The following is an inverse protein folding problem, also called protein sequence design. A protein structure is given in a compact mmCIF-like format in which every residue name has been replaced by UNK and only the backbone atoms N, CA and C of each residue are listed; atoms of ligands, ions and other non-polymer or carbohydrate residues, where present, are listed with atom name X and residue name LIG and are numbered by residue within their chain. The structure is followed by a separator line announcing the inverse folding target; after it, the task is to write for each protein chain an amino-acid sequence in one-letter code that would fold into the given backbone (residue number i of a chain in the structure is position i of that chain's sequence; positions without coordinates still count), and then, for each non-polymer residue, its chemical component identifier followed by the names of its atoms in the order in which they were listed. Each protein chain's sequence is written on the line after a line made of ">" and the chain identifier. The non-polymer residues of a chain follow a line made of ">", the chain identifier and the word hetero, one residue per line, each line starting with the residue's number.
data_IF_554621104286
#
_entry.id   IF_554621104286
#
_cell.length_a   1.000
_cell.length_b   1.000
_cell.length_c   1.000
_cell.angle_alpha   90.00
_cell.angle_beta   90.00
_cell.angle_gamma   90.00
#
_symmetry.space_group_name_H-M   'P 1'
#
loop_
_entity.id
_entity.type
_entity.pdbx_description
1 polymer ?
#
# COMPACT_ATOMS: atom_id res chain seq x y z
N UNK A 1 10.57 8.36 -9.32
CA UNK A 1 12.39 8.66 -8.94
C UNK A 1 12.69 8.23 -10.46
N UNK A 2 13.65 8.74 -11.17
CA UNK A 2 14.40 8.67 -12.26
C UNK A 2 15.45 7.04 -12.33
N UNK A 3 15.41 6.33 -13.25
CA UNK A 3 16.00 4.86 -13.10
C UNK A 3 17.40 5.08 -12.94
N UNK A 4 17.81 6.14 -13.01
CA UNK A 4 19.20 7.07 -12.75
C UNK A 4 19.72 7.20 -11.07
N UNK A 5 18.61 7.01 -10.21
CA UNK A 5 18.56 7.02 -8.67
C UNK A 5 18.20 6.02 -8.28
N UNK A 6 17.87 4.45 -9.16
CA UNK A 6 17.84 3.20 -8.55
C UNK A 6 18.71 2.19 -8.58
N UNK A 7 19.49 1.31 -7.98
CA UNK A 7 20.51 0.42 -8.04
C UNK A 7 19.44 -0.95 -7.20
N UNK A 8 19.77 -1.94 -8.11
CA UNK A 8 19.09 -3.56 -7.48
C UNK A 8 20.24 -3.57 -6.89
N UNK A 9 20.08 -4.17 -5.63
CA UNK A 9 21.30 -4.53 -4.74
C UNK A 9 21.38 -6.16 -4.51
N UNK A 10 21.63 -7.26 -5.13
CA UNK A 10 21.25 -8.29 -5.27
C UNK A 10 22.84 -9.64 -4.97
N UNK A 11 24.43 -8.81 -4.66
CA UNK A 11 25.16 -9.59 -4.50
C UNK A 11 26.24 -8.46 -3.98
N UNK A 12 27.13 -8.83 -3.25
CA UNK A 12 28.36 -7.77 -2.57
C UNK A 12 28.86 -6.89 -3.63
N UNK A 13 28.94 -6.94 -4.61
CA UNK A 13 29.44 -6.41 -5.90
C UNK A 13 28.49 -5.29 -6.14
N UNK A 14 27.47 -4.68 -5.72
CA UNK A 14 26.75 -3.85 -5.98
C UNK A 14 26.45 -2.49 -4.96
N UNK A 15 27.02 -3.24 -3.93
CA UNK A 15 27.60 -2.40 -2.87
C UNK A 15 28.19 -0.98 -3.09
N UNK A 16 29.47 -1.10 -3.60
CA UNK A 16 30.31 -0.03 -4.37
C UNK A 16 29.77 0.91 -5.41
N UNK A 17 28.60 0.66 -5.61
CA UNK A 17 27.85 1.03 -7.00
C UNK A 17 26.76 1.98 -6.51
N UNK A 18 26.13 1.47 -5.46
CA UNK A 18 25.19 1.60 -4.19
C UNK A 18 26.09 2.79 -3.55
N UNK A 19 26.48 3.23 -3.11
CA UNK A 19 27.66 3.84 -2.00
C UNK A 19 27.56 5.04 -2.95
N UNK A 20 28.35 4.84 -4.13
CA UNK A 20 28.75 5.66 -5.10
C UNK A 20 27.25 6.52 -5.21
N UNK A 21 26.80 6.32 -5.58
CA UNK A 21 25.13 6.82 -6.09
C UNK A 21 24.42 7.53 -4.55
N UNK A 22 24.97 6.77 -3.42
CA UNK A 22 24.45 7.55 -2.34
C UNK A 22 25.30 8.47 -2.08
N UNK A 23 26.59 8.52 -2.22
CA UNK A 23 27.34 9.91 -2.03
C UNK A 23 26.93 10.90 -2.91
N UNK A 24 26.62 10.77 -4.40
CA UNK A 24 26.32 11.55 -5.60
C UNK A 24 25.16 12.09 -5.40
N UNK A 25 24.33 11.40 -4.92
CA UNK A 25 22.77 12.08 -4.78
C UNK A 25 22.18 11.77 -3.82
N UNK A 26 22.55 11.26 -2.15
CA UNK A 26 21.79 10.85 -1.57
C UNK A 26 21.32 9.27 -1.33
N UNK A 27 20.71 9.42 -0.06
CA UNK A 27 19.49 8.35 -0.37
C UNK A 27 18.75 8.10 -0.40
N UNK A 28 17.97 9.36 -0.61
CA UNK A 28 16.76 10.00 -1.75
C UNK A 28 16.86 9.81 -2.77
N UNK A 29 17.87 10.55 -3.44
CA UNK A 29 18.37 11.39 -4.42
C UNK A 29 18.39 12.79 -3.88
N UNK A 30 18.99 13.69 -4.83
CA UNK A 30 19.16 15.32 -4.35
C UNK A 30 17.95 16.12 -4.80
N UNK A 31 16.64 15.48 -5.03
CA UNK A 31 15.02 15.79 -4.81
C UNK A 31 14.36 15.01 -3.10
N UNK A 32 14.03 16.36 -2.63
CA UNK A 32 13.04 16.00 -1.68
C UNK A 32 12.20 14.68 -2.00
N UNK A 33 12.52 13.88 -1.39
CA UNK A 33 11.39 12.49 -1.42
C UNK A 33 9.76 13.68 -0.82
N UNK A 34 9.29 13.14 -2.29
CA UNK A 34 7.59 13.79 -2.14
C UNK A 34 6.65 12.77 -1.18
N UNK A 35 6.19 13.57 -0.15
CA UNK A 35 5.64 13.26 1.23
C UNK A 35 4.30 12.63 0.55
N UNK A 36 3.96 11.01 0.06
CA UNK A 36 2.80 10.20 0.01
C UNK A 36 2.13 10.80 1.11
N UNK A 37 0.56 10.95 0.45
CA UNK A 37 -0.54 11.68 1.92
C UNK A 37 -1.12 10.80 1.28
N UNK A 38 -1.71 9.61 0.65
CA UNK A 38 -2.73 8.71 0.15
C UNK A 38 -1.48 7.30 -0.45
N UNK A 39 -2.35 6.24 1.10
CA UNK A 39 -1.47 4.81 0.85
C UNK A 39 -2.71 3.82 0.35
N UNK A 40 -3.24 3.32 -1.17
CA UNK A 40 -4.05 2.30 -1.51
C UNK A 40 -3.03 1.28 -1.18
N UNK A 41 -4.08 0.58 -0.01
CA UNK A 41 -3.15 -0.59 0.12
C UNK A 41 -4.44 -2.06 -0.22
N UNK A 42 -4.31 -3.11 -0.67
CA UNK A 42 -5.08 -3.75 -1.34
C UNK A 42 -5.35 -5.09 0.26
N UNK A 43 -6.22 -5.52 0.32
CA UNK A 43 -6.38 -6.72 1.32
C UNK A 43 -5.58 -8.05 1.24
N UNK A 44 -6.34 -8.37 0.09
CA UNK A 44 -5.99 -9.91 -0.25
C UNK A 44 -4.65 -9.53 -0.78
N UNK A 45 -3.64 -10.43 -0.03
CA UNK A 45 -2.16 -10.62 -0.87
C UNK A 45 -1.08 -9.52 -0.53
N UNK A 46 -1.98 -8.57 0.61
CA UNK A 46 -0.43 -7.86 1.08
C UNK A 46 -1.12 -7.61 2.46
N UNK A 47 -2.42 -6.95 3.15
CA UNK A 47 -2.31 -7.46 4.71
C UNK A 47 -2.85 -8.82 4.93
N UNK A 48 -3.06 -9.66 3.67
CA UNK A 48 -3.17 -10.83 4.53
C UNK A 48 -2.83 -12.11 3.40
N UNK A 49 -2.11 -12.87 3.82
CA UNK A 49 -1.54 -14.06 2.91
C UNK A 49 -2.53 -14.37 1.58
N UNK A 50 -3.20 -13.26 1.79
CA UNK A 50 -4.58 -14.45 0.47
C UNK A 50 -4.98 -15.42 0.70
N UNK A 51 -5.20 -16.08 1.61
CA UNK A 51 -5.84 -17.19 2.42
C UNK A 51 -7.40 -16.64 2.86
N UNK A 52 -8.28 -17.37 2.39
CA UNK A 52 -9.88 -16.67 3.49
C UNK A 52 -10.14 -18.62 3.45
N UNK A 53 -10.45 -18.69 4.92
CA UNK A 53 -10.94 -19.89 5.20
C UNK A 53 -12.15 -20.07 5.60
N UNK A 54 -13.16 -20.75 5.16
CA UNK A 54 -14.22 -21.17 5.23
C UNK A 54 -14.66 -22.07 6.16
N UNK A 55 -15.64 -22.02 7.05
CA UNK A 55 -15.78 -22.78 7.72
C UNK A 55 -17.03 -23.77 7.41
N UNK A 56 -17.63 -25.01 8.02
CA UNK A 56 -18.71 -25.49 7.94
C UNK A 56 -19.86 -25.18 7.58
N UNK A 57 -19.95 -23.81 8.83
CA UNK A 57 -21.08 -23.13 8.62
C UNK A 57 -21.39 -21.69 8.16
N UNK A 58 -20.08 -21.91 7.43
CA UNK A 58 -20.09 -20.35 6.09
C UNK A 58 -19.85 -19.55 7.01
N UNK A 59 -18.67 -19.30 7.74
CA UNK A 59 -18.27 -17.91 8.53
C UNK A 59 -16.97 -18.28 8.03
N UNK A 60 -16.32 -17.38 7.52
CA UNK A 60 -15.48 -16.25 6.58
C UNK A 60 -14.02 -16.03 7.33
N UNK A 61 -12.79 -16.20 7.64
CA UNK A 61 -11.95 -15.78 8.38
C UNK A 61 -10.66 -15.26 7.71
N UNK A 62 -9.87 -14.69 8.07
CA UNK A 62 -8.79 -13.94 7.55
C UNK A 62 -7.96 -13.71 8.17
N UNK A 63 -6.40 -14.15 8.28
CA UNK A 63 -5.28 -13.54 9.23
C UNK A 63 -4.81 -12.45 9.10
N UNK A 64 -4.50 -11.20 8.91
CA UNK A 64 -3.81 -10.19 9.17
C UNK A 64 -2.80 -9.77 10.47
N UNK A 65 -1.41 -9.66 9.93
CA UNK A 65 -0.27 -9.03 10.79
C UNK A 65 -0.30 -8.19 11.56
N UNK A 66 -0.10 -8.06 12.99
CA UNK A 66 -0.29 -7.23 13.58
C UNK A 66 1.00 -5.88 13.85
N UNK A 67 2.32 -6.20 13.20
CA UNK A 67 3.15 -5.76 12.70
C UNK A 67 2.36 -5.07 11.75
N UNK A 68 2.07 -4.93 10.90
CA UNK A 68 1.42 -4.23 9.73
C UNK A 68 0.07 -3.42 9.89
N UNK A 69 -0.71 -3.74 10.83
CA UNK A 69 -1.54 -2.82 11.69
C UNK A 69 -0.77 -1.88 12.59
N UNK A 70 0.34 -2.19 13.15
CA UNK A 70 1.45 -0.52 13.67
C UNK A 70 1.89 0.06 12.62
N UNK A 71 2.26 -0.66 11.83
CA UNK A 71 3.15 0.31 10.26
C UNK A 71 1.83 1.30 9.91
N UNK A 72 0.83 0.79 9.94
CA UNK A 72 0.15 1.30 8.96
C UNK A 72 -0.80 2.70 9.77
N UNK A 73 -0.81 2.14 11.02
CA UNK A 73 -1.17 3.58 12.80
C UNK A 73 0.37 4.29 12.39
N UNK A 74 1.15 4.13 12.09
CA UNK A 74 2.53 4.82 12.34
C UNK A 74 2.20 5.94 11.19
N UNK A 75 2.43 5.28 10.05
CA UNK A 75 2.04 6.30 8.95
C UNK A 75 0.34 7.29 9.10
N UNK A 76 -0.41 6.77 9.10
CA UNK A 76 -1.99 7.63 10.15
C UNK A 76 -1.18 8.70 10.99
N UNK A 77 -0.43 8.81 12.18
CA UNK A 77 0.06 9.16 12.97
C UNK A 77 0.95 10.44 11.78
N UNK A 78 1.71 10.27 11.06
CA UNK A 78 2.39 11.35 10.15
C UNK A 78 1.77 11.72 9.04
N UNK A 79 -0.19 12.05 9.32
CA UNK A 79 -0.77 12.59 8.76
C UNK A 79 -0.92 11.47 6.84
N UNK A 80 -0.77 10.15 6.63
CA UNK A 80 -0.88 9.62 5.47
C UNK A 80 -2.03 8.87 5.65
N UNK A 81 -3.25 9.26 4.81
CA UNK A 81 -4.19 8.58 4.72
C UNK A 81 -4.30 7.56 4.21
N UNK A 82 -4.67 6.29 4.48
CA UNK A 82 -5.08 4.72 4.19
C UNK A 82 -5.87 4.24 3.87
N UNK A 83 -6.49 3.93 2.95
CA UNK A 83 -7.75 3.52 2.41
C UNK A 83 -7.05 1.82 2.01
N UNK A 84 -7.92 0.67 2.29
CA UNK A 84 -7.65 -0.53 2.30
C UNK A 84 -8.45 -0.87 1.40
N UNK A 85 -8.29 -1.41 -0.13
CA UNK A 85 -9.23 -1.82 -0.99
C UNK A 85 -8.94 -3.05 -0.90
N UNK A 86 -10.16 -3.63 -1.16
CA UNK A 86 -10.68 -5.00 -1.53
C UNK A 86 -11.26 -4.72 -3.09
N UNK A 87 -10.48 -6.26 -3.88
CA UNK A 87 -10.66 -6.44 -5.07
C UNK A 87 -12.04 -7.20 -5.21
N UNK A 88 -12.54 -7.18 -6.42
CA UNK A 88 -14.08 -7.75 -6.82
C UNK A 88 -13.78 -9.46 -6.85
N UNK A 89 -12.32 -10.02 -6.84
CA UNK A 89 -12.26 -11.06 -6.75
C UNK A 89 -12.41 -12.19 -5.19
N UNK A 90 -12.19 -10.86 -4.51
CA UNK A 90 -12.30 -11.77 -3.02
C UNK A 90 -13.51 -10.67 -2.53
N UNK A 91 -14.38 -10.89 -2.15
CA UNK A 91 -15.81 -10.16 -1.69
C UNK A 91 -15.67 -10.32 0.33
N UNK A 92 -14.89 -9.11 0.94
CA UNK A 92 -15.18 -9.12 1.94
C UNK A 92 -16.57 -8.87 2.49
N UNK A 93 -17.08 -9.91 3.32
CA UNK A 93 -18.06 -10.00 4.18
C UNK A 93 -18.25 -8.58 4.94
N UNK A 94 -19.64 -8.10 4.97
CA UNK A 94 -19.24 -6.79 5.65
C UNK A 94 -19.17 -6.54 7.30
N UNK A 95 -19.19 -7.91 7.99
CA UNK A 95 -18.62 -8.24 9.04
C UNK A 95 -16.98 -8.15 9.22
N UNK A 96 -16.68 -8.78 7.99
CA UNK A 96 -15.39 -9.09 8.26
C UNK A 96 -14.61 -7.46 7.63
N UNK A 97 -14.78 -6.58 6.97
CA UNK A 97 -14.71 -5.07 6.64
C UNK A 97 -14.64 -3.95 7.48
N UNK A 98 -15.96 -4.32 8.51
CA UNK A 98 -16.18 -3.56 9.84
C UNK A 98 -15.04 -3.95 10.55
N UNK A 99 -14.93 -5.16 10.81
CA UNK A 99 -13.47 -5.67 11.71
C UNK A 99 -12.33 -5.30 11.36
N UNK A 100 -11.94 -5.27 10.31
CA UNK A 100 -10.69 -4.75 9.67
C UNK A 100 -10.35 -3.42 10.21
N UNK A 101 -11.52 -2.60 9.33
CA UNK A 101 -11.68 -1.07 9.44
C UNK A 101 -11.48 -0.73 11.25
N UNK A 102 -11.95 -1.42 12.10
CA UNK A 102 -11.89 -1.16 13.39
C UNK A 102 -10.60 -1.59 13.86
N UNK A 103 -9.81 -2.17 13.27
CA UNK A 103 -8.39 -2.90 13.96
C UNK A 103 -7.04 -2.05 13.48
N UNK A 104 -7.30 -1.59 12.06
CA UNK A 104 -6.31 -0.75 11.02
C UNK A 104 -6.52 0.46 11.60
N UNK A 105 -7.85 1.04 11.81
CA UNK A 105 -8.35 2.81 11.84
C UNK A 105 -8.47 3.28 10.25
N UNK A 106 -8.44 2.46 9.37
CA UNK A 106 -8.81 2.54 7.54
C UNK A 106 -9.72 2.77 7.53
N UNK A 107 -10.73 3.61 6.53
CA UNK A 107 -11.62 3.12 5.51
C UNK A 107 -11.24 2.11 4.99
N UNK A 108 -12.33 1.07 4.82
CA UNK A 108 -12.30 -0.35 3.77
C UNK A 108 -13.48 -0.27 2.77
N UNK A 109 -12.79 -0.24 1.38
CA UNK A 109 -13.98 0.50 0.41
C UNK A 109 -13.32 -1.11 -0.59
N UNK A 110 -14.36 -1.11 -1.71
CA UNK A 110 -14.59 -2.28 -2.33
C UNK A 110 -14.64 -1.73 -4.03
N UNK A 111 -13.56 -1.74 -4.61
CA UNK A 111 -13.37 -1.11 -5.68
C UNK A 111 -14.01 -1.86 -6.88
N UNK A 112 -14.89 -1.40 -7.78
CA UNK A 112 -15.46 -2.00 -8.65
C UNK A 112 -14.00 -2.35 -10.02
N UNK A 113 -14.68 -2.87 -11.21
CA UNK A 113 -13.59 -3.32 -12.27
C UNK A 113 -12.94 -1.79 -12.69
N UNK A 114 -13.21 -1.00 -12.35
CA UNK A 114 -12.39 0.38 -12.68
C UNK A 114 -11.64 1.04 -11.58
N UNK A 115 -11.12 0.45 -10.96
CA UNK A 115 -9.95 1.19 -10.08
C UNK A 115 -9.29 2.48 -10.74
N UNK A 116 -8.97 2.32 -11.52
CA UNK A 116 -8.07 3.67 -12.16
C UNK A 116 -8.88 5.01 -11.97
N UNK A 117 -10.64 4.36 -12.38
CA UNK A 117 -11.22 5.73 -12.40
C UNK A 117 -11.59 6.31 -11.32
N UNK A 118 -11.34 5.05 -10.23
CA UNK A 118 -11.72 5.54 -8.87
C UNK A 118 -11.09 6.31 -7.94
N UNK A 119 -9.75 5.84 -8.23
CA UNK A 119 -8.45 6.16 -7.56
C UNK A 119 -8.59 7.95 -8.02
N UNK A 120 -8.62 7.82 -9.41
CA UNK A 120 -8.77 9.22 -9.73
C UNK A 120 -9.84 10.74 -9.15
N UNK A 121 -10.99 10.15 -8.85
CA UNK A 121 -11.94 10.31 -8.71
C UNK A 121 -11.93 10.82 -6.86
N UNK A 122 -10.75 9.99 -6.43
CA UNK A 122 -10.53 10.15 -5.18
C UNK A 122 -9.48 11.22 -5.17
N UNK A 123 -8.29 11.21 -5.81
CA UNK A 123 -7.35 11.71 -5.88
C UNK A 123 -8.14 13.62 -6.31
N UNK A 124 -9.03 13.55 -6.94
CA UNK A 124 -9.71 14.72 -7.39
C UNK A 124 -10.49 15.41 -6.51
N UNK A 125 -10.85 14.60 -5.47
CA UNK A 125 -11.88 15.01 -4.08
C UNK A 125 -11.16 15.38 -3.18
N UNK A 126 -9.40 15.14 -3.17
CA UNK A 126 -8.38 15.84 -2.05
C UNK A 126 -7.51 16.38 -2.61
N UNK A 127 -7.84 16.68 -4.21
CA UNK A 127 -6.66 17.88 -4.96
C UNK A 127 -5.45 17.19 -4.68
N UNK A 128 -5.20 16.10 -4.63
CA UNK A 128 -3.72 15.42 -5.03
C UNK A 128 -3.00 14.97 -6.18
N UNK A 129 -1.77 15.29 -6.41
CA UNK A 129 -1.15 14.63 -7.69
C UNK A 129 -1.04 13.26 -7.75
N UNK A 130 -0.59 12.49 -9.06
CA UNK A 130 -0.04 11.42 -8.89
C UNK A 130 1.30 10.54 -7.64
N UNK A 131 1.80 11.36 -8.01
CA UNK A 131 3.18 11.48 -6.94
C UNK A 131 3.12 11.79 -5.19
N UNK A 132 1.67 11.68 -5.00
CA UNK A 132 1.37 12.19 -3.40
C UNK A 132 0.72 10.31 -3.51
N UNK A 133 0.42 10.07 -3.93
CA UNK A 133 -0.33 8.90 -3.46
C UNK A 133 0.49 7.35 -4.27
N UNK A 134 0.27 6.50 -3.57
CA UNK A 134 0.82 4.95 -3.64
C UNK A 134 0.04 4.18 -3.33
N UNK A 135 0.32 3.26 -4.38
CA UNK A 135 -0.71 1.66 -3.96
C UNK A 135 0.29 0.44 -4.24
N UNK A 136 -0.30 -0.34 -3.08
CA UNK A 136 0.14 -1.61 -2.61
C UNK A 136 -0.32 -2.31 -2.84
N UNK A 137 0.25 -3.04 -3.99
CA UNK A 137 -0.91 -4.32 -4.55
C UNK A 137 -0.19 -5.52 -4.40
N UNK A 138 -0.58 -6.83 -4.74
CA UNK A 138 0.14 -8.59 -4.59
C UNK A 138 0.86 -8.85 -4.69
N UNK A 139 1.32 -8.06 -6.56
CA UNK A 139 3.00 -8.39 -7.60
C UNK A 139 3.52 -6.79 -7.26
N UNK A 140 2.61 -5.88 -6.76
CA UNK A 140 3.37 -4.75 -7.78
C UNK A 140 3.38 -3.45 -6.70
N UNK A 141 4.46 -2.85 -5.60
CA UNK A 141 3.90 -1.68 -5.21
C UNK A 141 4.32 -0.40 -6.35
N UNK A 142 3.09 -0.15 -6.68
CA UNK A 142 3.49 0.60 -7.42
C UNK A 142 3.46 2.56 -6.96
N UNK A 143 4.56 2.81 -6.63
CA UNK A 143 4.48 4.50 -6.73
C UNK A 143 3.80 5.47 -7.86
N UNK A 144 2.69 5.67 -7.42
CA UNK A 144 2.21 6.29 -9.10
C UNK A 144 2.86 7.71 -9.44
#
# INVERSE_FOLDING_TARGET
>A
MLPEYSVDIDVDIDWPVVEQRVLRFGYFGLDKPEVVRLLLCNVSGCQTDGRVFISISGEEMVSVNTRDTMGIRMLQREGVEVILISSSEVLLTKALADNLSQRTGCEVRQLGKDIQGEVIAMMDDRALDWKEVAYMGKLTVLLI
#
